data_IF_755478417006
#
_entry.id   IF_755478417006
#
_cell.length_a   1.000
_cell.length_b   1.000
_cell.length_c   1.000
_cell.angle_alpha   90.00
_cell.angle_beta   90.00
_cell.angle_gamma   90.00
#
_symmetry.space_group_name_H-M   'P 1'
#
loop_
_entity.id
_entity.type
_entity.pdbx_description
1 polymer ?
#
# COMPACT_ATOMS: atom_id res chain seq x y z
N UNK A 1 -6.67 15.18 -17.79
CA UNK A 1 -5.56 13.88 -18.10
C UNK A 1 -5.51 13.16 -17.20
N UNK A 2 -6.19 11.85 -17.47
CA UNK A 2 -6.75 10.80 -16.81
C UNK A 2 -5.29 9.97 -17.29
N UNK A 3 -3.58 9.71 -16.03
CA UNK A 3 -3.65 8.40 -16.91
C UNK A 3 -4.01 7.17 -16.36
N UNK A 4 -3.58 6.29 -17.03
CA UNK A 4 -3.98 4.58 -16.86
C UNK A 4 -3.24 4.11 -14.81
N UNK A 5 -4.69 4.10 -14.89
CA UNK A 5 -4.99 4.12 -13.10
C UNK A 5 -4.08 3.16 -12.53
N UNK A 6 -2.76 2.91 -12.30
CA UNK A 6 -2.31 1.75 -11.17
C UNK A 6 -2.55 2.11 -9.53
N UNK A 7 -3.69 1.40 -9.59
CA UNK A 7 -4.03 0.49 -8.26
C UNK A 7 -3.79 -0.04 -7.74
N UNK A 8 -3.30 -0.27 -6.07
CA UNK A 8 -3.21 -1.42 -5.48
C UNK A 8 -4.28 -1.91 -4.50
N UNK A 9 -4.71 -3.20 -4.74
CA UNK A 9 -5.03 -3.36 -3.55
C UNK A 9 -4.62 -4.21 -2.64
N UNK A 10 -4.73 -4.10 -1.35
CA UNK A 10 -4.30 -4.83 -0.14
C UNK A 10 -5.95 -5.57 0.39
N UNK A 11 -6.01 -6.63 0.32
CA UNK A 11 -7.10 -6.96 1.54
C UNK A 11 -6.70 -8.30 2.38
N UNK A 12 -8.11 -8.10 3.70
CA UNK A 12 -7.77 -9.05 4.74
C UNK A 12 -7.77 -10.50 4.62
N UNK A 13 -7.39 -11.41 4.20
CA UNK A 13 -7.32 -13.17 4.62
C UNK A 13 -8.21 -13.16 5.40
N UNK A 14 -7.61 -12.77 6.55
CA UNK A 14 -8.41 -13.33 8.06
C UNK A 14 -10.57 -12.92 8.15
N UNK A 15 -9.96 -11.65 7.40
CA UNK A 15 -12.04 -11.17 7.37
C UNK A 15 -12.19 -11.72 6.11
N UNK A 16 -12.11 -12.77 5.46
CA UNK A 16 -12.30 -14.01 4.33
C UNK A 16 -12.77 -12.82 2.89
N UNK A 17 -11.86 -11.85 2.87
CA UNK A 17 -11.25 -11.04 1.42
C UNK A 17 -12.48 -9.98 1.39
N UNK A 18 -13.08 -9.61 2.75
CA UNK A 18 -14.50 -8.47 2.83
C UNK A 18 -13.76 -6.81 3.12
N UNK A 19 -12.57 -7.11 3.84
CA UNK A 19 -12.07 -5.66 3.88
C UNK A 19 -10.89 -5.40 2.87
N UNK A 20 -10.63 -4.34 2.40
CA UNK A 20 -9.59 -4.45 1.38
C UNK A 20 -9.34 -2.56 1.67
N UNK A 21 -7.97 -2.51 1.57
CA UNK A 21 -7.40 -0.55 1.22
C UNK A 21 -7.25 -0.64 -0.22
N UNK A 22 -7.47 0.43 -0.54
CA UNK A 22 -6.90 0.82 -2.04
C UNK A 22 -5.88 1.71 -1.97
N UNK A 23 -4.71 1.88 -2.71
CA UNK A 23 -3.92 2.87 -2.84
C UNK A 23 -3.94 2.98 -4.37
N UNK A 24 -3.80 4.45 -4.63
CA UNK A 24 -3.48 4.87 -5.54
C UNK A 24 -2.33 6.09 -5.60
N UNK A 25 -1.38 5.23 -6.85
CA UNK A 25 -0.08 6.21 -6.79
C UNK A 25 -0.23 6.59 -8.30
N UNK A 26 0.44 7.57 -8.62
CA UNK A 26 1.05 7.92 -9.89
C UNK A 26 2.40 7.43 -10.26
N UNK A 27 2.35 6.84 -11.74
CA UNK A 27 3.60 6.38 -12.67
C UNK A 27 3.47 4.76 -12.45
N UNK A 28 3.89 4.42 -13.38
CA UNK A 28 4.31 2.83 -14.03
C UNK A 28 4.35 1.53 -12.45
N UNK A 29 3.88 0.62 -12.18
CA UNK A 29 4.18 -0.41 -10.97
C UNK A 29 4.84 -1.11 -11.47
N UNK A 30 6.39 -1.49 -11.32
CA UNK A 30 7.11 -2.18 -11.67
C UNK A 30 6.95 -3.38 -11.13
N UNK A 31 6.77 -3.24 -9.48
CA UNK A 31 6.67 -4.70 -9.20
C UNK A 31 6.24 -4.38 -7.71
N UNK A 32 4.93 -5.52 -6.96
CA UNK A 32 5.10 -4.84 -5.49
C UNK A 32 5.99 -6.36 -4.26
N UNK A 33 5.86 -5.91 -3.14
CA UNK A 33 6.37 -7.11 -2.45
C UNK A 33 6.25 -6.62 -0.69
N UNK A 34 5.58 -7.59 0.13
CA UNK A 34 5.29 -6.91 1.24
C UNK A 34 6.83 -7.52 1.77
N UNK A 35 7.31 -7.09 2.74
CA UNK A 35 8.42 -7.46 4.22
C UNK A 35 7.98 -9.03 4.65
N UNK A 36 9.07 -9.79 5.10
CA UNK A 36 8.69 -11.32 5.46
C UNK A 36 7.93 -11.66 6.61
N UNK A 37 7.78 -10.03 7.34
CA UNK A 37 6.93 -9.94 8.42
C UNK A 37 5.97 -9.59 7.76
N UNK A 38 5.38 -8.77 7.19
CA UNK A 38 4.33 -8.39 6.42
C UNK A 38 3.75 -7.03 7.22
N UNK A 39 4.66 -6.09 8.11
CA UNK A 39 4.67 -4.90 8.53
C UNK A 39 4.79 -3.78 7.62
N UNK A 40 5.98 -4.17 6.50
CA UNK A 40 5.81 -2.98 5.50
C UNK A 40 5.47 -3.91 3.90
N UNK A 41 4.84 -2.83 2.74
CA UNK A 41 4.57 -3.16 1.55
C UNK A 41 5.13 -2.13 0.78
N UNK A 42 6.37 -2.76 -0.01
CA UNK A 42 7.18 -2.17 -1.21
C UNK A 42 6.60 -1.95 -2.71
N UNK A 43 6.74 -0.94 -2.98
CA UNK A 43 6.04 -0.32 -4.06
C UNK A 43 7.17 -0.09 -4.91
N UNK A 44 7.58 -0.38 -6.39
CA UNK A 44 8.67 -0.05 -7.07
C UNK A 44 7.68 0.96 -7.88
N UNK A 45 8.17 2.06 -8.78
CA UNK A 45 7.62 2.49 -9.54
C UNK A 45 8.63 3.06 -10.85
N UNK A 46 7.97 2.33 -11.83
CA UNK A 46 9.13 2.70 -12.98
C UNK A 46 9.05 3.52 -14.00
N UNK A 47 8.55 4.92 -13.36
CA UNK A 47 8.03 6.03 -14.40
C UNK A 47 9.24 6.88 -14.44
N UNK A 48 9.22 7.00 -16.15
CA UNK A 48 10.89 7.35 -16.36
C UNK A 48 10.87 8.88 -15.98
N UNK A 49 10.64 9.74 -15.20
CA UNK A 49 11.09 10.92 -15.09
C UNK A 49 10.81 10.61 -13.25
N UNK A 50 10.04 10.21 -12.88
CA UNK A 50 9.92 9.63 -11.41
C UNK A 50 10.32 8.19 -10.40
N UNK A 51 11.19 7.17 -11.49
CA UNK A 51 11.42 5.94 -10.87
C UNK A 51 11.92 6.00 -9.46
N UNK A 52 11.03 5.31 -8.73
CA UNK A 52 10.77 5.44 -6.87
C UNK A 52 10.75 4.12 -6.32
N UNK A 53 11.05 4.09 -5.27
CA UNK A 53 10.49 2.73 -4.13
C UNK A 53 10.09 3.42 -3.36
N UNK A 54 8.26 3.49 -3.07
CA UNK A 54 7.61 3.68 -1.80
C UNK A 54 7.85 2.59 -0.98
N UNK A 55 7.98 2.42 0.39
CA UNK A 55 7.54 2.07 1.65
C UNK A 55 6.15 2.38 2.15
N UNK A 56 5.39 1.41 2.61
CA UNK A 56 3.80 2.03 3.53
C UNK A 56 3.96 0.59 4.30
N UNK A 57 4.26 1.48 6.10
CA UNK A 57 4.53 0.75 6.87
C UNK A 57 3.03 0.64 7.35
N UNK A 58 3.31 -1.11 7.76
CA UNK A 58 1.15 -1.31 8.14
C UNK A 58 0.96 -1.00 10.05
N UNK A 59 -0.07 0.60 9.74
CA UNK A 59 -0.83 1.02 10.76
C UNK A 59 -1.07 0.19 11.88
N UNK A 60 -0.14 0.26 13.24
CA UNK A 60 -0.90 -0.66 14.71
C UNK A 60 -1.83 -0.03 14.78
N UNK A 61 -2.87 -0.46 15.49
CA UNK A 61 -4.21 0.55 16.06
C UNK A 61 -3.34 0.10 17.63
N UNK A 62 -2.92 0.84 18.05
CA UNK A 62 -2.86 1.60 19.81
C UNK A 62 -4.14 1.72 20.18
N UNK A 63 -4.62 0.81 20.40
CA UNK A 63 -6.08 1.41 21.23
C UNK A 63 -5.97 2.40 22.65
N UNK A 64 -5.29 2.55 23.20
CA UNK A 64 -4.79 2.80 24.49
C UNK A 64 -4.06 4.71 24.09
N UNK A 65 -3.84 4.86 22.92
CA UNK A 65 -3.01 5.91 22.36
C UNK A 65 -4.59 6.54 21.30
N UNK A 66 -5.50 5.77 21.04
CA UNK A 66 -6.37 6.54 20.15
C UNK A 66 -7.81 6.96 21.12
N UNK A 67 -7.80 6.62 22.17
CA UNK A 67 -8.65 7.17 23.18
C UNK A 67 -8.31 8.69 23.77
N UNK A 68 -7.71 9.36 23.00
CA UNK A 68 -7.69 10.83 23.49
C UNK A 68 -8.79 11.50 22.35
N UNK A 69 -9.02 11.37 21.80
CA UNK A 69 -9.93 11.97 20.34
C UNK A 69 -11.48 12.01 21.04
#
# INVERSE_FOLDING_TARGET
>A
MSEAADFIHVYDSKSDYSSSQEIDIFGEIAGISFSPDAEALFVGVADRTYGSLIEFSRRRRCNYLDSYL
#
